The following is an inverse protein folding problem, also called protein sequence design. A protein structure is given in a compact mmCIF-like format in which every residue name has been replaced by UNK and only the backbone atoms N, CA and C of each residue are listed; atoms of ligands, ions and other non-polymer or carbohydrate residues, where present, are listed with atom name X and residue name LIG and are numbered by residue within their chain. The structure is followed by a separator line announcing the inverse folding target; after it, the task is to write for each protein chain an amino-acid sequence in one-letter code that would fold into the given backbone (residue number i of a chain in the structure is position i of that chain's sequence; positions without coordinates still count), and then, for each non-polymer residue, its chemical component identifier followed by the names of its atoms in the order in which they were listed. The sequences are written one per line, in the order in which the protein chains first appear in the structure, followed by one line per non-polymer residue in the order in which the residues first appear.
data_IF_941880373361
#
_entry.id   IF_941880373361
#
_cell.length_a   1.000
_cell.length_b   1.000
_cell.length_c   1.000
_cell.angle_alpha   90.00
_cell.angle_beta   90.00
_cell.angle_gamma   90.00
#
_symmetry.space_group_name_H-M   'P 1'
#
loop_
_entity.id
_entity.type
_entity.pdbx_description
1 polymer ?
#
# COMPACT_ATOMS: atom_id res chain seq x y z
N UNK A 1 39.09 -8.17 -8.30
CA UNK A 1 37.70 -7.80 -8.50
C UNK A 1 37.41 -7.39 -7.55
N UNK A 2 36.54 -6.34 -7.32
CA UNK A 2 36.31 -5.73 -6.29
C UNK A 2 34.79 -6.16 -6.06
N UNK A 3 34.30 -6.22 -5.07
CA UNK A 3 32.92 -6.92 -5.01
C UNK A 3 31.98 -5.60 -5.45
N UNK A 4 30.70 -5.95 -5.72
CA UNK A 4 29.87 -5.05 -5.58
C UNK A 4 28.91 -4.04 -4.72
N UNK A 5 29.25 -2.96 -5.16
CA UNK A 5 27.96 -2.52 -3.99
C UNK A 5 26.74 -2.26 -4.35
N UNK A 6 25.93 -2.64 -3.18
CA UNK A 6 24.43 -2.83 -3.64
C UNK A 6 23.61 -2.01 -2.50
N UNK A 7 22.59 -0.98 -3.32
CA UNK A 7 22.02 0.09 -2.61
C UNK A 7 20.58 -0.31 -2.93
N UNK A 8 19.53 0.66 -2.05
CA UNK A 8 18.58 1.18 -2.26
C UNK A 8 17.76 2.36 -2.53
N UNK A 9 16.58 2.49 -3.81
CA UNK A 9 16.64 3.50 -4.43
C UNK A 9 15.38 4.10 -4.66
N UNK A 10 14.42 5.26 -4.73
CA UNK A 10 13.66 5.65 -4.48
C UNK A 10 13.33 6.43 -5.89
N UNK A 11 12.95 6.05 -6.86
CA UNK A 11 13.38 7.09 -8.01
C UNK A 11 14.54 6.92 -8.26
N UNK A 12 14.90 8.45 -8.09
CA UNK A 12 16.64 8.74 -7.90
C UNK A 12 17.05 8.87 -6.65
N UNK A 13 16.84 8.76 -5.78
CA UNK A 13 17.25 9.25 -4.63
C UNK A 13 17.53 7.62 -3.76
N UNK A 14 19.02 7.96 -3.42
CA UNK A 14 19.28 6.89 -2.84
C UNK A 14 19.06 6.86 -1.22
N UNK A 15 18.34 5.64 -0.73
CA UNK A 15 17.71 5.48 0.54
C UNK A 15 18.50 4.82 1.98
N UNK A 16 18.40 5.61 2.81
CA UNK A 16 19.38 5.51 3.96
C UNK A 16 18.27 4.86 5.01
N UNK A 17 19.43 3.92 5.69
CA UNK A 17 18.72 3.26 7.17
C UNK A 17 18.87 1.65 6.23
N UNK A 18 20.28 1.57 5.85
CA UNK A 18 20.71 0.02 5.10
C UNK A 18 21.15 -0.33 5.83
N UNK A 19 21.20 -1.82 6.21
CA UNK A 19 22.29 -2.97 6.71
C UNK A 19 23.32 -3.58 5.48
N UNK A 20 24.30 -3.34 5.91
CA UNK A 20 25.50 -4.24 4.67
C UNK A 20 25.94 -5.41 5.52
N UNK A 21 25.42 -6.78 4.95
CA UNK A 21 26.34 -7.97 5.74
C UNK A 21 27.11 -8.45 5.11
N UNK A 22 28.43 -8.52 4.74
CA UNK A 22 29.12 -9.48 3.97
C UNK A 22 28.60 -11.10 4.83
N UNK A 23 28.12 -11.58 3.90
CA UNK A 23 27.70 -13.24 4.44
C UNK A 23 29.09 -13.58 4.07
N UNK A 24 29.99 -13.57 5.28
CA UNK A 24 30.74 -14.89 5.58
C UNK A 24 32.37 -14.16 4.69
N UNK A 25 33.68 -14.50 5.78
CA UNK A 25 34.98 -14.46 4.71
C UNK A 25 34.77 -15.25 3.53
N UNK A 26 35.06 -14.56 2.50
CA UNK A 26 35.34 -15.61 1.31
C UNK A 26 34.32 -15.28 0.15
N UNK A 27 33.08 -15.03 0.79
CA UNK A 27 31.77 -14.64 0.21
C UNK A 27 31.85 -14.53 -1.44
N UNK A 28 30.99 -15.24 -2.66
CA UNK A 28 31.04 -14.62 -4.05
C UNK A 28 29.75 -13.61 -3.63
N UNK A 29 28.88 -13.45 -2.41
CA UNK A 29 27.43 -12.94 -2.62
C UNK A 29 27.81 -11.58 -1.54
N UNK A 30 27.23 -10.40 -1.83
CA UNK A 30 26.65 -8.88 -1.21
C UNK A 30 25.22 -9.48 -1.58
N UNK A 31 25.16 -8.93 0.38
CA UNK A 31 23.37 -8.34 0.70
C UNK A 31 23.19 -7.03 1.40
N UNK A 32 22.82 -5.96 1.11
CA UNK A 32 21.82 -4.93 1.94
C UNK A 32 20.78 -5.28 2.04
N UNK A 33 20.36 -4.56 3.52
CA UNK A 33 19.11 -4.77 3.72
C UNK A 33 18.13 -3.43 3.95
N UNK A 34 17.50 -3.09 3.72
CA UNK A 34 16.12 -1.55 3.78
C UNK A 34 15.23 -2.07 5.05
N UNK A 35 15.45 -1.30 6.18
CA UNK A 35 14.56 -1.31 6.90
C UNK A 35 14.03 -0.10 6.87
N UNK A 36 12.37 0.09 6.65
CA UNK A 36 11.36 1.00 6.11
C UNK A 36 10.57 1.42 7.44
N UNK A 37 11.46 1.71 8.64
CA UNK A 37 10.27 2.16 9.69
C UNK A 37 8.88 2.35 10.00
N UNK A 38 8.50 3.54 8.83
CA UNK A 38 6.98 3.52 8.79
C UNK A 38 6.67 3.90 7.47
N UNK A 39 5.69 3.57 7.10
CA UNK A 39 5.04 3.61 6.05
C UNK A 39 3.42 4.46 5.74
N UNK A 40 4.10 5.28 5.26
CA UNK A 40 3.02 6.37 5.10
C UNK A 40 1.48 6.05 4.11
N UNK A 41 0.71 6.80 3.34
CA UNK A 41 -0.28 7.03 2.46
C UNK A 41 0.63 6.86 1.17
N UNK A 42 1.64 7.56 0.83
CA UNK A 42 2.45 8.34 -0.49
C UNK A 42 3.36 7.25 -0.51
N UNK A 43 3.41 5.84 0.38
CA UNK A 43 4.42 4.69 -0.11
C UNK A 43 3.34 3.91 -0.96
N UNK A 44 1.85 3.60 -0.74
CA UNK A 44 1.26 2.84 -1.34
C UNK A 44 1.61 2.70 -3.14
N UNK A 45 1.50 1.94 -3.73
CA UNK A 45 2.13 1.79 -5.38
C UNK A 45 3.58 2.40 -5.19
N UNK A 46 4.42 2.80 -4.14
CA UNK A 46 6.27 3.44 -4.71
C UNK A 46 6.70 1.85 -4.91
N UNK A 47 7.68 1.91 -6.11
CA UNK A 47 8.27 1.52 -6.44
C UNK A 47 9.72 1.70 -5.87
N UNK A 48 10.23 1.07 -5.13
CA UNK A 48 11.83 0.68 -4.38
C UNK A 48 12.76 -0.25 -5.47
N UNK A 49 14.00 0.32 -6.16
CA UNK A 49 14.71 -0.40 -6.65
C UNK A 49 16.01 -0.56 -5.92
N UNK A 50 16.45 -1.64 -5.93
CA UNK A 50 17.73 -2.66 -5.64
C UNK A 50 18.64 -2.21 -6.92
N UNK A 51 20.07 -1.84 -6.42
CA UNK A 51 21.04 -1.82 -7.76
C UNK A 51 21.88 -1.89 -7.09
N UNK A 52 22.37 -3.02 -8.18
CA UNK A 52 23.94 -3.26 -7.99
C UNK A 52 24.75 -2.99 -8.94
N UNK A 53 25.99 -2.65 -8.26
CA UNK A 53 27.02 -2.01 -9.33
C UNK A 53 28.45 -2.47 -8.86
N UNK A 54 29.17 -3.02 -10.18
CA UNK A 54 30.65 -3.36 -10.06
C UNK A 54 31.25 -2.12 -10.22
N UNK A 55 31.49 -1.46 -11.73
CA UNK A 55 32.56 -0.59 -11.57
C UNK A 55 31.76 0.74 -12.03
N UNK A 56 32.18 1.86 -12.48
CA UNK A 56 31.75 3.00 -12.68
C UNK A 56 31.26 3.12 -14.13
N UNK A 57 31.83 2.27 -14.52
CA UNK A 57 31.97 2.15 -16.35
C UNK A 57 30.92 1.13 -16.53
N UNK A 58 29.89 0.59 -16.27
CA UNK A 58 29.05 -0.44 -16.22
C UNK A 58 27.79 0.21 -15.71
N UNK A 59 26.76 -0.14 -16.93
CA UNK A 59 25.25 0.31 -15.97
C UNK A 59 25.64 -0.85 -15.05
N UNK A 60 24.42 -0.54 -13.58
CA UNK A 60 24.37 -0.90 -12.19
C UNK A 60 22.87 -1.92 -13.05
N UNK A 61 23.20 -3.55 -12.86
CA UNK A 61 21.93 -4.43 -12.65
C UNK A 61 20.60 -3.82 -11.61
N UNK A 62 19.65 -3.44 -11.76
CA UNK A 62 18.72 -3.25 -10.90
C UNK A 62 17.57 -4.20 -11.09
N UNK A 63 16.39 -4.44 -9.56
CA UNK A 63 15.27 -5.14 -9.75
C UNK A 63 14.51 -4.16 -8.52
N UNK A 64 12.96 -4.24 -8.98
CA UNK A 64 12.03 -3.52 -8.21
C UNK A 64 11.17 -4.09 -7.66
N UNK A 65 10.89 -3.83 -6.45
CA UNK A 65 9.89 -4.18 -5.37
C UNK A 65 8.71 -2.61 -5.22
N UNK A 66 7.62 -3.29 -5.44
CA UNK A 66 6.25 -2.46 -5.19
C UNK A 66 5.95 -2.67 -3.84
N UNK A 67 6.07 -1.13 -2.91
CA UNK A 67 5.28 -1.43 -1.74
C UNK A 67 3.94 -1.47 -2.19
N UNK A 68 2.93 -2.41 -1.03
CA UNK A 68 2.04 -2.22 -1.19
C UNK A 68 1.17 -1.65 0.52
N UNK A 69 0.91 -1.12 0.52
CA UNK A 69 0.62 -0.59 2.30
C UNK A 69 -0.85 -0.48 2.42
N UNK A 70 -1.57 -1.25 3.99
CA UNK A 70 -2.77 -1.05 4.12
C UNK A 70 -3.67 0.02 4.60
N UNK A 71 -4.66 0.82 3.96
CA UNK A 71 -4.84 1.49 4.62
C UNK A 71 -6.34 1.70 4.97
N UNK A 72 -6.61 1.98 6.12
CA UNK A 72 -8.03 2.33 6.64
C UNK A 72 -8.70 3.89 5.75
N UNK A 73 -10.18 3.89 5.67
CA UNK A 73 -10.59 4.34 5.13
C UNK A 73 -10.45 5.49 5.47
N UNK A 74 -10.65 6.99 4.46
CA UNK A 74 -10.22 8.60 5.48
C UNK A 74 -11.48 8.97 5.74
N UNK A 75 -12.50 8.94 4.91
CA UNK A 75 -13.64 9.40 4.98
C UNK A 75 -15.08 8.07 5.09
N UNK A 76 -16.06 8.87 5.64
CA UNK A 76 -17.25 7.39 4.94
C UNK A 76 -18.36 8.59 5.69
N UNK A 77 -19.59 8.21 4.83
CA UNK A 77 -20.83 8.81 4.36
C UNK A 77 -21.59 8.23 4.66
N UNK A 78 -22.93 8.29 5.06
CA UNK A 78 -24.17 7.71 4.75
C UNK A 78 -24.94 8.33 3.62
N UNK A 79 -25.40 8.20 2.57
CA UNK A 79 -25.95 9.02 1.84
C UNK A 79 -27.56 8.10 1.91
N UNK A 80 -28.42 9.33 2.33
CA UNK A 80 -29.98 9.09 2.34
C UNK A 80 -30.49 9.73 1.04
N UNK A 81 -31.50 9.30 0.66
CA UNK A 81 -32.73 9.84 -0.33
C UNK A 81 -33.28 11.08 0.61
N UNK A 82 -32.98 11.96 -0.43
CA UNK A 82 -33.56 13.57 0.06
C UNK A 82 -35.32 13.98 -0.02
N UNK A 83 -36.01 12.21 0.00
CA UNK A 83 -37.31 12.16 -0.28
C UNK A 83 -38.01 12.10 1.25
N UNK A 84 -39.24 12.28 1.53
CA UNK A 84 -40.20 12.27 2.34
C UNK A 84 -39.87 10.37 3.19
N UNK A 85 -39.92 10.11 4.00
CA UNK A 85 -39.92 9.27 4.37
C UNK A 85 -41.89 8.22 4.31
N UNK A 86 -42.17 7.33 3.96
CA UNK A 86 -43.59 6.96 3.60
C UNK A 86 -43.73 5.37 4.60
N UNK A 87 -44.57 5.25 5.55
CA UNK A 87 -44.47 4.15 6.33
C UNK A 87 -44.49 2.89 5.64
N UNK A 88 -44.08 1.59 5.78
CA UNK A 88 -44.29 0.42 4.67
C UNK A 88 -43.66 0.86 3.69
N UNK A 89 -42.96 1.79 3.03
CA UNK A 89 -42.24 1.69 1.64
C UNK A 89 -40.37 1.39 2.33
N UNK A 90 -40.08 0.75 1.68
CA UNK A 90 -38.59 0.56 1.91
C UNK A 90 -37.74 1.58 0.97
N UNK A 91 -37.03 2.04 1.49
CA UNK A 91 -35.83 2.92 1.13
C UNK A 91 -34.50 2.95 1.02
N UNK A 92 -34.04 2.93 -0.13
CA UNK A 92 -32.46 2.14 -0.09
C UNK A 92 -31.33 3.46 0.41
N UNK A 93 -30.84 2.77 1.11
CA UNK A 93 -29.95 3.76 2.11
C UNK A 93 -28.27 3.32 1.63
N UNK A 94 -27.43 4.28 1.40
CA UNK A 94 -25.69 3.75 1.09
C UNK A 94 -25.07 4.17 2.04
N UNK A 95 -23.67 3.32 2.28
CA UNK A 95 -22.49 4.04 2.69
C UNK A 95 -21.36 4.11 1.99
N UNK A 96 -21.21 5.34 1.79
CA UNK A 96 -20.14 5.50 0.65
C UNK A 96 -18.34 5.15 1.89
N UNK A 97 -17.80 4.80 1.38
CA UNK A 97 -16.26 4.45 2.33
C UNK A 97 -15.01 5.21 0.65
N UNK A 98 -14.16 6.15 1.35
CA UNK A 98 -13.02 6.74 0.43
C UNK A 98 -11.39 5.85 1.01
N UNK A 99 -10.82 5.93 0.16
CA UNK A 99 -9.24 5.91 0.29
C UNK A 99 -8.61 4.91 1.08
N UNK A 100 -9.76 3.78 1.20
CA UNK A 100 -9.16 2.35 1.69
C UNK A 100 -8.37 2.00 0.54
N UNK A 101 -7.53 1.03 1.12
CA UNK A 101 -7.19 -0.43 0.35
C UNK A 101 -6.31 -1.39 1.52
N UNK A 102 -7.00 -2.57 1.33
CA UNK A 102 -8.15 -3.09 0.33
C UNK A 102 -9.37 -2.30 0.65
N UNK A 103 -10.30 -2.40 -0.22
CA UNK A 103 -11.92 -2.02 -0.14
C UNK A 103 -12.40 -2.08 1.23
N UNK A 104 -12.50 -0.79 1.96
CA UNK A 104 -12.99 -1.51 3.23
C UNK A 104 -14.25 -2.30 3.46
N UNK A 105 -14.53 -3.13 4.77
CA UNK A 105 -15.49 -3.90 5.08
C UNK A 105 -16.37 -2.95 5.47
N UNK A 106 -17.79 -2.85 5.12
CA UNK A 106 -19.14 -2.36 5.51
C UNK A 106 -20.06 -3.02 6.15
N UNK A 107 -20.47 -2.83 7.12
CA UNK A 107 -21.41 -3.32 7.86
C UNK A 107 -22.50 -2.38 8.83
N UNK A 108 -23.83 -2.96 8.71
CA UNK A 108 -24.82 -2.24 8.94
C UNK A 108 -25.46 -2.48 10.01
N UNK A 109 -25.25 -1.99 11.35
CA UNK A 109 -26.04 -2.33 12.15
C UNK A 109 -27.34 -1.10 12.44
N UNK A 110 -28.56 -1.72 12.91
CA UNK A 110 -29.73 -0.96 13.27
C UNK A 110 -29.87 -1.17 14.84
N UNK A 111 -29.73 -0.18 15.82
CA UNK A 111 -30.20 -0.46 17.37
C UNK A 111 -29.01 -1.69 17.78
N UNK A 112 -27.59 -1.20 17.38
CA UNK A 112 -26.83 -2.52 17.73
C UNK A 112 -26.79 -3.89 17.09
N UNK A 113 -28.31 -4.09 16.09
CA UNK A 113 -28.81 -5.31 15.58
C UNK A 113 -28.13 -5.25 13.98
N UNK A 114 -27.39 -6.25 13.55
CA UNK A 114 -26.77 -6.37 12.36
C UNK A 114 -27.92 -6.76 10.62
N UNK A 115 -28.30 -5.56 10.23
CA UNK A 115 -28.86 -5.51 8.85
C UNK A 115 -27.93 -6.98 8.23
N UNK A 116 -29.33 -7.84 7.65
CA UNK A 116 -28.80 -8.62 6.90
C UNK A 116 -28.84 -8.78 5.40
N UNK A 117 -28.38 -8.77 4.66
CA UNK A 117 -28.29 -9.37 3.09
C UNK A 117 -28.39 -7.32 2.48
N UNK A 118 -27.09 -7.11 3.11
CA UNK A 118 -26.77 -5.73 2.31
C UNK A 118 -26.32 -5.76 1.57
N UNK A 119 -26.66 -5.41 0.38
CA UNK A 119 -25.88 -4.83 -0.93
C UNK A 119 -24.63 -4.25 -0.76
N UNK A 120 -23.19 -5.00 -0.81
CA UNK A 120 -21.73 -3.87 -1.36
C UNK A 120 -21.13 -3.83 -2.56
N UNK A 121 -21.44 -2.87 -3.00
CA UNK A 121 -20.83 -2.40 -4.31
C UNK A 121 -19.31 -1.72 -4.13
N UNK A 122 -17.99 -2.42 -4.30
CA UNK A 122 -16.83 -2.48 -4.64
C UNK A 122 -16.51 -1.19 -5.38
N UNK A 123 -16.45 -0.05 -5.45
CA UNK A 123 -15.62 0.74 -6.52
C UNK A 123 -14.10 0.78 -6.19
N UNK A 124 -13.04 0.40 -7.26
CA UNK A 124 -12.33 1.30 -7.17
C UNK A 124 -11.81 2.35 -7.65
N UNK A 125 -11.66 3.52 -6.53
CA UNK A 125 -10.83 4.40 -7.24
C UNK A 125 -9.43 4.42 -8.22
N UNK A 126 -9.84 3.75 -9.09
CA UNK A 126 -8.63 4.34 -10.26
C UNK A 126 -8.73 5.66 -10.61
N UNK A 127 -8.01 6.34 -9.57
CA UNK A 127 -6.74 7.51 -10.29
C UNK A 127 -6.07 7.19 -11.67
#
# INVERSE_FOLDING_TARGET
RPPPKVTWWRDDTELIGTSHTSVEEGATMMVNQLLIGTTTRDFYGVRIECRAQGTRLVEPVRKDVTVQVYLKPVRVKIATPNELLTAGHPVPIRCESWGSYPAAKITWLLDGEPIRNAEVTVHSDKE
#
